data_IF_115934386409
#
_entry.id   IF_115934386409
#
_cell.length_a   1.000
_cell.length_b   1.000
_cell.length_c   1.000
_cell.angle_alpha   90.00
_cell.angle_beta   90.00
_cell.angle_gamma   90.00
#
_symmetry.space_group_name_H-M   'P 1'
#
loop_
_entity.id
_entity.type
_entity.pdbx_description
1 polymer ?
#
# COMPACT_ATOMS: atom_id res chain seq x y z
N UNK A 1 -1.96 15.63 -23.91
CA UNK A 1 -1.81 14.79 -22.78
C UNK A 1 -1.73 15.36 -21.80
N UNK A 2 -3.17 15.68 -20.61
CA UNK A 2 -3.29 16.30 -19.32
C UNK A 2 -2.81 15.35 -18.82
N UNK A 3 -1.89 15.50 -17.61
CA UNK A 3 -1.10 14.44 -16.68
C UNK A 3 -2.06 13.93 -15.77
N UNK A 4 -2.53 13.33 -15.33
CA UNK A 4 -3.32 12.54 -14.67
C UNK A 4 -2.50 12.06 -13.37
N UNK A 5 -2.34 12.72 -12.10
CA UNK A 5 -1.90 12.73 -10.93
C UNK A 5 -2.78 11.46 -10.20
N UNK A 6 -2.00 10.05 -10.38
CA UNK A 6 -2.43 8.38 -10.00
C UNK A 6 -2.51 8.71 -8.08
N UNK A 7 -1.28 8.46 -7.40
CA UNK A 7 -0.78 8.26 -6.15
C UNK A 7 -0.67 9.86 -5.58
N UNK A 8 -0.59 11.00 -5.95
CA UNK A 8 -1.17 12.25 -5.27
C UNK A 8 -2.29 12.63 -5.75
N UNK A 9 -3.44 12.24 -6.07
CA UNK A 9 -4.83 13.07 -6.11
C UNK A 9 -5.34 13.38 -5.25
N UNK A 10 -5.00 13.25 -3.67
CA UNK A 10 -5.59 13.43 -2.77
C UNK A 10 -5.12 14.72 -2.42
N UNK A 11 -3.90 15.41 -2.88
CA UNK A 11 -3.05 16.07 -2.31
C UNK A 11 -4.02 17.96 -2.95
N UNK A 12 -3.88 18.47 -1.72
CA UNK A 12 -5.09 19.60 -2.18
C UNK A 12 -6.42 19.42 -1.42
N UNK A 13 -6.70 18.31 -1.39
CA UNK A 13 -8.19 17.86 -0.83
C UNK A 13 -8.45 17.81 0.22
N UNK A 14 -9.62 18.42 0.90
CA UNK A 14 -9.70 19.07 2.81
C UNK A 14 -10.07 17.19 3.01
N UNK A 15 -9.33 16.98 3.96
CA UNK A 15 -9.64 16.05 4.86
C UNK A 15 -9.14 14.71 3.80
N UNK A 16 -8.77 14.70 3.13
CA UNK A 16 -7.82 13.72 2.78
C UNK A 16 -6.75 12.79 3.57
N UNK A 17 -6.99 12.57 4.75
CA UNK A 17 -6.56 11.24 5.58
C UNK A 17 -7.75 10.45 6.39
N UNK A 18 -8.84 11.08 5.93
CA UNK A 18 -10.21 10.64 6.65
C UNK A 18 -10.73 9.79 5.82
N UNK A 19 -10.92 8.20 6.44
CA UNK A 19 -11.64 7.18 5.51
C UNK A 19 -12.30 7.83 4.53
N UNK A 20 -13.24 8.58 5.41
CA UNK A 20 -14.98 8.73 4.45
C UNK A 20 -14.49 9.08 3.27
N UNK A 21 -13.23 10.32 3.11
CA UNK A 21 -12.97 10.96 2.23
C UNK A 21 -12.57 10.18 1.50
N UNK A 22 -11.75 9.01 1.09
CA UNK A 22 -10.94 8.08 0.47
C UNK A 22 -11.90 7.28 0.31
N UNK A 23 -12.86 6.83 0.63
CA UNK A 23 -14.08 5.78 0.53
C UNK A 23 -14.88 6.69 -0.83
N UNK A 24 -15.49 7.92 -0.93
CA UNK A 24 -15.90 8.76 -1.79
C UNK A 24 -15.15 8.91 -2.99
N UNK A 25 -13.85 8.72 -2.98
CA UNK A 25 -13.07 8.88 -4.28
C UNK A 25 -12.50 7.58 -4.72
N UNK A 26 -13.71 6.54 -4.07
CA UNK A 26 -13.25 5.16 -4.59
C UNK A 26 -12.35 4.13 -4.08
N UNK A 27 -11.88 4.67 -2.95
CA UNK A 27 -10.93 3.94 -1.94
C UNK A 27 -11.79 3.18 -1.76
N UNK A 28 -10.64 2.02 -1.32
CA UNK A 28 -10.94 -0.05 -0.47
C UNK A 28 -11.76 -0.06 -1.99
N UNK A 29 -12.24 -0.06 -3.09
CA UNK A 29 -12.55 -0.65 -4.61
C UNK A 29 -11.75 -1.31 -5.21
N UNK A 30 -10.34 -1.50 -5.04
CA UNK A 30 -9.18 -2.55 -5.72
C UNK A 30 -8.97 -3.15 -4.76
N UNK A 31 -9.30 -3.35 -3.48
CA UNK A 31 -9.31 -4.34 -2.19
C UNK A 31 -10.24 -5.13 -2.49
N UNK A 32 -11.80 -4.91 -2.66
CA UNK A 32 -12.96 -5.04 -2.72
C UNK A 32 -12.96 -6.09 -3.80
N UNK A 33 -11.86 -5.79 -4.98
CA UNK A 33 -11.74 -6.26 -6.25
C UNK A 33 -10.95 -7.26 -6.15
N UNK A 34 -9.46 -7.13 -5.80
CA UNK A 34 -8.64 -8.13 -5.01
C UNK A 34 -9.44 -9.48 -4.38
N UNK A 35 -9.88 -9.47 -3.30
CA UNK A 35 -10.81 -10.30 -3.15
C UNK A 35 -11.90 -11.07 -3.86
N UNK A 36 -12.57 -10.76 -4.57
CA UNK A 36 -13.35 -11.08 -5.74
C UNK A 36 -12.24 -12.09 -7.09
N UNK A 37 -10.88 -12.05 -6.63
CA UNK A 37 -10.21 -13.06 -7.93
C UNK A 37 -9.13 -13.98 -6.73
N UNK A 38 -8.84 -14.89 -7.40
CA UNK A 38 -8.10 -16.34 -6.64
C UNK A 38 -6.75 -15.13 -6.48
N UNK A 39 -6.11 -15.34 -5.19
CA UNK A 39 -4.67 -14.39 -5.00
C UNK A 39 -3.58 -14.44 -6.10
N UNK A 40 -3.97 -15.56 -6.82
CA UNK A 40 -2.85 -15.42 -8.10
C UNK A 40 -2.97 -14.83 -9.07
N UNK A 41 -4.33 -14.43 -9.66
CA UNK A 41 -4.58 -13.28 -10.32
C UNK A 41 -4.47 -12.12 -10.15
N UNK A 42 -4.47 -11.81 -8.74
CA UNK A 42 -3.79 -10.50 -8.26
C UNK A 42 -2.83 -10.83 -8.53
N UNK A 43 -1.55 -11.50 -8.48
CA UNK A 43 -0.31 -11.30 -8.24
C UNK A 43 0.26 -11.24 -9.97
N UNK A 44 -0.71 -11.90 -11.02
CA UNK A 44 -0.77 -11.97 -12.69
C UNK A 44 -0.95 -10.63 -12.70
N UNK A 45 -2.41 -10.01 -12.11
CA UNK A 45 -2.42 -8.19 -12.51
C UNK A 45 -1.15 -7.66 -12.26
N UNK A 46 -0.43 -7.95 -11.44
CA UNK A 46 0.67 -6.79 -10.93
C UNK A 46 1.89 -7.22 -12.17
N UNK A 47 2.02 -8.54 -12.52
CA UNK A 47 3.08 -8.85 -13.47
C UNK A 47 2.80 -8.18 -15.13
N UNK A 48 1.57 -7.89 -15.18
CA UNK A 48 1.07 -7.78 -16.72
C UNK A 48 1.37 -5.92 -16.70
N UNK A 49 1.25 -5.17 -15.31
CA UNK A 49 1.09 -4.03 -15.47
C UNK A 49 2.44 -3.88 -15.21
N UNK A 50 3.29 -4.75 -15.60
CA UNK A 50 5.15 -4.34 -15.38
C UNK A 50 5.67 -3.07 -14.58
N UNK A 51 4.74 -3.22 -13.53
CA UNK A 51 5.58 -2.56 -11.98
C UNK A 51 6.36 -2.87 -11.58
N UNK A 52 7.33 -2.06 -11.35
CA UNK A 52 8.98 -1.79 -11.15
C UNK A 52 9.00 -1.33 -9.49
N UNK A 53 10.34 -2.42 -8.84
CA UNK A 53 10.02 -1.43 -7.46
C UNK A 53 10.82 -0.14 -7.40
N UNK A 54 9.99 0.60 -6.24
CA UNK A 54 10.34 2.28 -6.60
C UNK A 54 11.20 2.49 -5.37
N UNK A 55 11.44 1.19 -4.75
CA UNK A 55 12.67 1.54 -3.99
C UNK A 55 13.72 1.57 -4.07
N UNK A 56 14.45 2.05 -5.96
CA UNK A 56 15.74 1.74 -5.83
C UNK A 56 16.20 0.96 -7.17
N UNK A 57 16.26 -0.16 -6.37
CA UNK A 57 16.45 -1.64 -7.05
C UNK A 57 15.67 -2.10 -8.19
N UNK A 58 14.36 -1.39 -8.74
CA UNK A 58 13.85 -1.59 -10.13
C UNK A 58 13.62 -2.90 -10.31
N UNK A 59 13.43 -4.03 -9.45
CA UNK A 59 12.98 -5.38 -9.69
C UNK A 59 11.42 -5.79 -9.95
N UNK A 60 11.05 -6.24 -10.60
CA UNK A 60 9.59 -6.08 -11.25
C UNK A 60 8.98 -7.17 -9.75
N UNK A 61 7.89 -5.98 -9.36
CA UNK A 61 7.02 -6.31 -8.13
C UNK A 61 6.39 -7.11 -8.28
N UNK A 62 5.24 -8.16 -9.53
CA UNK A 62 4.62 -9.18 -10.06
C UNK A 62 5.80 -10.29 -10.02
N UNK A 63 7.01 -10.47 -10.11
CA UNK A 63 7.92 -11.33 -10.14
C UNK A 63 8.18 -11.43 -8.86
N UNK A 64 8.54 -10.86 -7.80
CA UNK A 64 9.06 -10.65 -6.48
C UNK A 64 7.88 -11.19 -5.84
N UNK A 65 6.42 -10.88 -6.15
CA UNK A 65 5.48 -11.83 -5.20
C UNK A 65 5.66 -13.50 -5.87
N UNK A 66 6.05 -13.64 -7.13
CA UNK A 66 5.22 -14.96 -7.26
C UNK A 66 6.63 -15.86 -6.28
N UNK A 67 7.85 -15.00 -5.92
CA UNK A 67 8.99 -16.12 -5.33
C UNK A 67 8.29 -16.48 -4.08
N UNK A 68 7.31 -16.12 -3.66
CA UNK A 68 6.84 -16.26 -1.82
C UNK A 68 6.13 -17.83 -2.49
N UNK A 69 6.77 -18.63 -1.53
CA UNK A 69 6.03 -19.95 -1.49
C UNK A 69 4.73 -20.43 -1.32
N UNK A 70 4.21 -20.59 -2.35
CA UNK A 70 2.71 -20.72 -1.57
C UNK A 70 1.86 -22.09 -0.82
N UNK A 71 2.91 -23.03 -0.81
CA UNK A 71 2.72 -24.27 0.20
C UNK A 71 3.61 -23.41 1.59
N UNK A 72 3.91 -22.62 1.62
CA UNK A 72 5.03 -22.74 3.02
C UNK A 72 4.19 -22.77 4.17
N UNK A 73 4.73 -23.75 5.08
CA UNK A 73 3.76 -24.35 6.38
C UNK A 73 3.76 -23.23 7.74
N UNK A 74 4.74 -22.45 7.62
CA UNK A 74 4.48 -21.60 8.36
C UNK A 74 3.86 -20.00 7.93
N UNK A 75 4.30 -18.60 8.58
CA UNK A 75 3.40 -17.62 8.40
C UNK A 75 4.02 -16.73 7.31
N UNK A 76 3.75 -16.28 6.59
CA UNK A 76 3.99 -15.35 5.46
C UNK A 76 3.68 -13.98 6.18
N UNK A 77 5.14 -12.85 6.11
CA UNK A 77 5.11 -11.50 6.66
C UNK A 77 4.86 -10.65 5.24
N UNK A 78 4.09 -9.46 5.08
CA UNK A 78 4.75 -8.45 3.98
C UNK A 78 5.39 -7.36 5.45
N UNK A 79 6.19 -6.61 4.38
CA UNK A 79 7.20 -5.57 4.85
C UNK A 79 7.08 -4.70 4.30
N UNK A 80 6.29 -2.95 4.14
CA UNK A 80 6.49 -2.05 3.80
C UNK A 80 7.61 -1.25 4.40
N UNK A 81 8.70 -0.72 3.63
CA UNK A 81 9.45 -0.33 3.76
C UNK A 81 8.98 1.13 3.97
N UNK A 82 9.01 2.15 4.62
CA UNK A 82 9.15 3.73 4.72
C UNK A 82 9.93 4.17 5.50
N UNK A 83 11.60 3.88 5.26
CA UNK A 83 12.55 3.89 6.37
C UNK A 83 13.37 5.18 5.03
N UNK A 84 12.50 6.03 4.01
CA UNK A 84 12.96 6.84 3.19
C UNK A 84 14.57 7.94 3.85
N UNK A 85 15.53 7.33 3.85
CA UNK A 85 16.63 7.88 4.17
C UNK A 85 17.31 8.35 3.05
N UNK A 86 17.39 8.53 1.87
CA UNK A 86 18.20 9.00 0.78
C UNK A 86 17.72 10.11 0.72
N UNK A 87 19.43 11.18 0.63
CA UNK A 87 19.23 12.96 0.79
C UNK A 87 18.40 12.82 -0.74
N UNK A 88 17.50 14.24 -0.44
CA UNK A 88 16.36 14.15 -1.39
C UNK A 88 15.63 13.78 -1.70
N UNK A 89 14.81 12.46 -1.26
CA UNK A 89 14.15 11.86 -1.33
C UNK A 89 12.86 12.53 0.14
N UNK A 90 11.54 12.39 -0.37
CA UNK A 90 10.65 13.20 0.36
C UNK A 90 9.42 12.17 -0.69
N UNK A 91 9.39 11.10 -1.50
CA UNK A 91 8.60 10.73 -2.01
C UNK A 91 7.26 9.74 -1.45
N UNK A 92 7.61 9.08 -0.23
CA UNK A 92 6.88 7.92 0.65
C UNK A 92 6.51 8.82 1.72
N UNK A 93 6.67 9.57 2.40
CA UNK A 93 6.25 10.58 3.03
C UNK A 93 4.94 11.37 2.87
N UNK A 94 5.13 12.07 1.42
CA UNK A 94 4.44 12.83 0.92
C UNK A 94 2.39 12.08 0.48
N UNK A 95 2.94 10.45 0.23
CA UNK A 95 1.92 9.22 0.52
C UNK A 95 1.03 9.27 1.78
N UNK A 96 2.29 9.23 2.78
CA UNK A 96 1.34 9.33 4.21
C UNK A 96 0.95 10.33 4.84
N UNK A 97 1.72 11.19 4.16
CA UNK A 97 1.15 12.46 4.68
C UNK A 97 -0.58 13.13 3.85
N UNK A 98 -0.84 13.06 2.67
CA UNK A 98 -2.07 13.20 2.38
C UNK A 98 -2.75 11.84 2.01
N UNK A 99 -2.50 10.81 1.67
CA UNK A 99 -3.03 9.07 1.45
C UNK A 99 -2.68 8.40 1.74
N UNK A 100 -2.51 8.27 3.47
CA UNK A 100 -2.44 7.24 4.06
C UNK A 100 -3.09 5.45 3.83
N UNK A 101 -4.30 5.93 3.27
CA UNK A 101 -5.69 4.72 3.22
C UNK A 101 -4.66 4.10 2.00
N UNK A 102 -4.61 4.79 1.11
CA UNK A 102 -4.22 4.08 -0.09
C UNK A 102 -3.03 3.73 0.04
N UNK A 103 -2.42 3.76 0.80
CA UNK A 103 -0.85 3.13 1.42
C UNK A 103 -1.19 1.67 2.26
N UNK A 104 -2.53 1.69 2.92
CA UNK A 104 -2.76 0.68 3.92
C UNK A 104 -3.61 -0.02 2.81
N UNK A 105 -4.45 0.28 1.97
CA UNK A 105 -5.04 -0.71 0.66
C UNK A 105 -4.29 -1.37 -0.22
N UNK A 106 -3.12 -1.05 -0.46
CA UNK A 106 -2.14 -1.11 -1.39
C UNK A 106 -1.23 -2.59 -0.05
N UNK A 107 -0.78 -2.32 0.41
CA UNK A 107 -0.72 -3.29 1.64
C UNK A 107 -1.42 -4.38 2.15
N UNK A 108 -2.77 -4.41 2.19
CA UNK A 108 -3.70 -4.88 2.11
C UNK A 108 -3.96 -6.41 0.52
N UNK A 109 -3.42 -5.35 -0.12
CA UNK A 109 -4.07 -5.77 -1.45
C UNK A 109 -2.57 -6.95 -1.95
N UNK A 110 -1.61 -6.84 -1.83
CA UNK A 110 -0.63 -7.17 -1.32
C UNK A 110 -0.09 -8.68 -0.24
N UNK A 111 -1.12 -8.30 0.74
CA UNK A 111 -0.73 -9.24 1.74
C UNK A 111 -1.60 -10.32 1.39
N UNK A 112 -3.18 -10.19 0.51
CA UNK A 112 -3.78 -11.11 0.18
C UNK A 112 -3.31 -11.97 -0.87
N UNK A 113 -2.27 -11.09 -2.22
CA UNK A 113 -2.14 -11.68 -3.22
C UNK A 113 -0.97 -13.06 -2.92
N UNK A 114 -0.07 -12.73 -1.98
CA UNK A 114 0.93 -13.54 -1.07
C UNK A 114 0.51 -13.99 -0.09
N UNK A 115 -0.97 -14.87 0.74
CA UNK A 115 -1.39 -15.09 1.70
C UNK A 115 -0.77 -14.88 2.70
N UNK A 116 -0.10 -13.56 3.02
CA UNK A 116 0.36 -13.20 4.59
C UNK A 116 -0.63 -12.78 5.17
N UNK A 117 -0.67 -12.98 6.72
CA UNK A 117 -1.82 -12.27 7.27
C UNK A 117 -1.54 -11.22 8.33
N UNK A 118 -0.25 -11.42 8.43
CA UNK A 118 0.70 -10.46 9.35
C UNK A 118 1.38 -9.18 8.67
N UNK A 119 0.98 -7.59 8.62
CA UNK A 119 1.79 -7.02 7.42
C UNK A 119 2.87 -6.27 8.81
N UNK A 120 4.13 -5.54 8.37
CA UNK A 120 4.67 -4.72 9.56
C UNK A 120 4.79 -3.36 8.19
N UNK A 121 4.52 -2.16 8.88
CA UNK A 121 5.02 -0.76 8.11
C UNK A 121 6.70 -0.67 8.96
N UNK A 122 7.58 -0.45 8.45
CA UNK A 122 8.73 -0.33 9.25
C UNK A 122 9.55 1.21 8.80
N UNK A 123 8.90 2.31 9.56
CA UNK A 123 8.77 3.99 9.66
C UNK A 123 10.41 4.62 10.32
N UNK A 124 10.64 5.30 9.55
CA UNK A 124 12.04 5.74 9.99
C UNK A 124 11.51 6.56 11.27
N UNK A 125 12.41 6.69 12.44
CA UNK A 125 12.15 7.21 13.45
C UNK A 125 11.97 8.83 13.66
N UNK A 126 13.02 9.66 12.52
CA UNK A 126 12.26 10.90 12.09
C UNK A 126 11.26 11.21 11.82
N UNK A 127 10.81 10.17 11.05
CA UNK A 127 8.63 10.08 10.42
C UNK A 127 8.07 10.28 11.68
N UNK A 128 8.10 10.26 13.15
CA UNK A 128 7.32 10.06 14.38
C UNK A 128 6.01 11.02 13.63
N UNK A 129 5.73 11.69 13.08
CA UNK A 129 3.93 12.67 12.94
C UNK A 129 3.68 11.70 11.60
N UNK A 130 4.25 11.27 10.97
CA UNK A 130 3.69 10.44 9.67
C UNK A 130 3.54 8.69 10.58
N UNK A 131 4.49 8.08 11.38
CA UNK A 131 3.74 7.27 12.07
C UNK A 131 2.50 7.52 12.47
N UNK A 132 2.33 8.46 13.49
CA UNK A 132 0.77 8.52 13.96
C UNK A 132 -0.08 8.91 12.84
N UNK A 133 -0.05 9.29 12.16
CA UNK A 133 -1.01 9.03 10.51
C UNK A 133 -1.25 7.96 10.42
N UNK A 134 -0.12 6.85 10.19
CA UNK A 134 0.16 5.63 9.95
C UNK A 134 -1.16 5.33 10.95
N UNK A 135 -0.97 5.01 12.10
CA UNK A 135 -1.62 4.61 13.27
C UNK A 135 -3.50 4.82 13.41
N UNK A 136 -3.27 5.96 13.15
CA UNK A 136 -4.91 6.25 12.94
C UNK A 136 -5.35 6.00 11.85
N UNK A 137 -5.16 6.19 10.55
CA UNK A 137 -5.58 4.95 9.59
C UNK A 137 -5.21 3.95 9.79
N UNK A 138 -5.01 3.47 9.87
CA UNK A 138 -5.14 1.80 9.97
C UNK A 138 -6.19 1.23 11.19
N UNK A 139 -6.17 2.58 12.35
CA UNK A 139 -7.36 2.49 13.24
C UNK A 139 -8.82 2.93 12.32
N UNK A 140 -8.89 4.00 11.93
CA UNK A 140 -9.73 3.81 11.03
C UNK A 140 -10.27 2.81 9.80
N UNK A 141 -9.36 2.16 9.14
CA UNK A 141 -9.61 0.77 8.21
C UNK A 141 -10.22 -0.23 9.41
N UNK A 142 -9.78 -0.67 10.55
CA UNK A 142 -9.91 -1.61 11.23
C UNK A 142 -11.82 -1.45 11.64
N UNK A 143 -11.95 -0.14 11.93
CA UNK A 143 -13.20 0.57 12.18
C UNK A 143 -14.42 0.36 11.38
N UNK A 144 -13.82 0.51 9.91
CA UNK A 144 -14.89 -0.11 8.69
C UNK A 144 -14.58 -1.51 8.09
N UNK A 145 -14.34 -2.46 9.22
CA UNK A 145 -14.17 -4.04 8.41
C UNK A 145 -13.10 -4.11 7.47
N UNK A 146 -12.15 -3.23 6.99
CA UNK A 146 -11.25 -3.46 6.27
C UNK A 146 -10.22 -4.36 6.53
N UNK A 147 -9.43 -4.35 7.87
CA UNK A 147 -8.77 -5.11 8.58
C UNK A 147 -9.18 -5.95 9.56
#
# INVERSE_FOLDING_TARGET
MTMESVLLRARGVANSRDINTYLQAGGWEGFKKALSMPPEAVTQEVIDSELRGRGGAGFPTGRKWSFVPKDHPGPKYLICNADESEPGTFKDRELIEYDPQMVIEGIAIASYAIGAHTAYIYIRGEFYRWARILEEAIEQARAHGFL
#
